data_IF_468667150906
#
_entry.id   IF_468667150906
#
_cell.length_a   1.000
_cell.length_b   1.000
_cell.length_c   1.000
_cell.angle_alpha   90.00
_cell.angle_beta   90.00
_cell.angle_gamma   90.00
#
_symmetry.space_group_name_H-M   'P 1'
#
loop_
_entity.id
_entity.type
_entity.pdbx_description
1 polymer ?
#
# COMPACT_ATOMS: atom_id res chain seq x y z
N UNK A 1 35.37 -23.42 34.03
CA UNK A 1 34.23 -23.79 32.68
C UNK A 1 33.99 -22.29 32.24
N UNK A 2 34.34 -22.10 31.02
CA UNK A 2 34.15 -20.72 30.12
C UNK A 2 32.46 -21.28 29.67
N UNK A 3 31.86 -20.14 30.18
CA UNK A 3 30.47 -19.92 29.73
C UNK A 3 30.46 -19.59 28.46
N UNK A 4 30.32 -19.90 26.67
CA UNK A 4 30.24 -19.00 26.16
C UNK A 4 28.73 -18.80 25.65
N UNK A 5 28.65 -17.09 25.77
CA UNK A 5 27.34 -16.42 25.81
C UNK A 5 27.55 -16.59 24.25
N UNK A 6 26.75 -16.75 23.13
CA UNK A 6 26.10 -16.99 22.45
C UNK A 6 25.04 -15.71 21.81
N UNK A 7 25.54 -14.76 21.53
CA UNK A 7 25.10 -13.49 21.25
C UNK A 7 24.17 -13.61 20.11
N UNK A 8 23.12 -14.05 20.43
CA UNK A 8 22.15 -14.26 18.79
C UNK A 8 21.76 -12.89 18.13
N UNK A 9 22.45 -12.48 17.72
CA UNK A 9 22.46 -11.28 16.74
C UNK A 9 21.03 -11.66 15.23
N UNK A 10 19.89 -10.68 16.38
CA UNK A 10 18.80 -10.76 15.06
C UNK A 10 19.15 -9.68 13.94
N UNK A 11 19.03 -10.63 13.28
CA UNK A 11 19.38 -9.34 11.99
C UNK A 11 17.88 -9.03 11.38
N UNK A 12 17.96 -8.04 11.77
CA UNK A 12 16.40 -7.06 11.29
C UNK A 12 16.55 -6.81 10.18
N UNK A 13 16.03 -7.31 8.92
CA UNK A 13 16.23 -7.36 7.75
C UNK A 13 15.06 -6.43 7.45
N UNK A 14 15.92 -4.99 6.77
CA UNK A 14 15.07 -4.30 6.72
C UNK A 14 13.62 -4.56 5.81
N UNK A 15 12.04 -4.26 6.52
CA UNK A 15 11.24 -4.19 5.41
C UNK A 15 11.11 -3.60 4.01
N UNK A 16 11.65 -3.74 2.91
CA UNK A 16 11.28 -3.69 1.77
C UNK A 16 9.91 -3.45 0.94
N UNK A 17 9.86 -2.50 0.06
CA UNK A 17 8.31 -2.74 -1.02
C UNK A 17 9.07 -3.90 -1.95
N UNK A 18 8.23 -4.66 -1.86
CA UNK A 18 8.51 -5.96 -3.39
C UNK A 18 7.64 -5.36 -4.15
N UNK A 19 8.06 -5.14 -5.41
CA UNK A 19 7.38 -4.79 -6.71
C UNK A 19 6.99 -6.15 -7.49
N UNK A 20 5.37 -6.50 -7.80
CA UNK A 20 4.94 -7.36 -8.63
C UNK A 20 4.17 -6.84 -9.98
N UNK A 21 4.45 -8.14 -11.25
CA UNK A 21 3.51 -7.96 -12.22
C UNK A 21 2.06 -7.94 -11.67
N UNK A 22 0.93 -7.28 -12.28
CA UNK A 22 -0.64 -7.04 -11.36
C UNK A 22 -1.10 -8.55 -12.10
N UNK A 23 -0.45 -9.48 -12.38
CA UNK A 23 -1.10 -11.02 -13.20
C UNK A 23 -1.12 -11.40 -11.44
N UNK A 24 0.02 -10.79 -10.78
CA UNK A 24 -0.23 -11.79 -9.27
C UNK A 24 -0.97 -11.06 -8.43
N UNK A 25 -1.66 -10.37 -8.83
CA UNK A 25 -2.59 -9.62 -7.53
C UNK A 25 -3.60 -10.58 -6.92
N UNK A 26 -3.66 -10.96 -5.70
CA UNK A 26 -4.66 -11.59 -5.42
C UNK A 26 -5.34 -11.06 -4.37
N UNK A 27 -6.51 -10.40 -4.47
CA UNK A 27 -6.93 -9.56 -2.96
C UNK A 27 -7.33 -10.84 -2.08
N UNK A 28 -7.81 -11.94 -2.95
CA UNK A 28 -8.43 -13.48 -1.88
C UNK A 28 -7.63 -13.67 -0.98
N UNK A 29 -6.27 -13.66 -1.29
CA UNK A 29 -5.06 -13.85 -0.21
C UNK A 29 -5.25 -13.44 1.07
N UNK A 30 -5.55 -12.11 0.57
CA UNK A 30 -5.84 -10.71 2.07
C UNK A 30 -6.60 -11.39 2.79
N UNK A 31 -7.76 -11.75 2.72
CA UNK A 31 -9.24 -12.15 3.33
C UNK A 31 -8.81 -12.66 5.07
N UNK A 32 -9.65 -11.97 5.81
CA UNK A 32 -9.19 -11.96 7.24
C UNK A 32 -8.75 -10.24 7.50
N UNK A 33 -8.35 -9.89 6.79
CA UNK A 33 -7.80 -7.91 6.84
C UNK A 33 -8.38 -6.94 6.21
N UNK A 34 -8.19 -6.12 6.64
CA UNK A 34 -8.64 -4.80 6.27
C UNK A 34 -7.91 -4.13 5.31
N UNK A 35 -7.75 -4.27 4.00
CA UNK A 35 -7.15 -3.41 2.81
C UNK A 35 -7.36 -2.23 2.74
N UNK A 36 -6.30 -1.08 2.71
CA UNK A 36 -6.20 -0.23 1.93
C UNK A 36 -5.79 -0.18 0.39
N UNK A 37 -6.36 -0.12 -0.39
CA UNK A 37 -5.80 -0.70 -1.99
C UNK A 37 -5.80 0.74 -2.45
N UNK A 38 -4.58 1.40 -2.96
CA UNK A 38 -4.65 2.67 -3.77
C UNK A 38 -3.96 2.93 -5.20
N UNK A 39 -4.11 3.75 -5.99
CA UNK A 39 -3.71 3.60 -7.97
C UNK A 39 -3.30 5.24 -7.48
N UNK A 40 -1.93 4.50 -8.26
CA UNK A 40 -0.65 5.61 -8.15
C UNK A 40 0.14 5.69 -9.47
N UNK A 41 0.69 6.56 -9.28
CA UNK A 41 1.52 6.90 -10.66
C UNK A 41 2.60 8.27 -10.47
N UNK A 42 3.91 7.80 -11.12
CA UNK A 42 5.41 8.59 -10.47
C UNK A 42 4.94 10.43 -10.68
N UNK A 43 4.14 10.50 -11.77
CA UNK A 43 3.41 11.87 -12.14
C UNK A 43 2.73 12.63 -11.40
N UNK A 44 2.16 11.74 -10.26
CA UNK A 44 1.00 11.86 -9.92
C UNK A 44 1.12 12.87 -8.40
N UNK A 45 1.26 13.98 -8.03
CA UNK A 45 1.69 14.58 -7.02
C UNK A 45 1.30 14.78 -5.62
N UNK A 46 -0.15 14.49 -5.76
CA UNK A 46 -0.81 13.97 -4.21
C UNK A 46 -0.30 13.14 -3.82
N UNK A 47 -0.03 11.56 -5.22
CA UNK A 47 0.24 10.34 -4.89
C UNK A 47 1.75 10.22 -3.92
N UNK A 48 2.37 11.29 -4.27
CA UNK A 48 3.96 11.71 -3.24
C UNK A 48 3.25 11.79 -1.49
N UNK A 49 2.29 12.50 -1.50
CA UNK A 49 2.08 13.25 -0.23
C UNK A 49 1.30 12.03 0.55
N UNK A 50 0.87 11.18 -0.22
CA UNK A 50 0.15 10.17 0.24
C UNK A 50 1.39 8.91 1.03
N UNK A 51 2.44 8.60 0.61
CA UNK A 51 3.44 7.43 0.85
C UNK A 51 3.55 7.83 2.36
N UNK A 52 3.95 8.91 2.84
CA UNK A 52 4.27 8.54 3.94
C UNK A 52 3.43 8.83 5.14
N UNK A 53 2.28 8.83 4.69
CA UNK A 53 1.06 8.86 5.64
C UNK A 53 0.64 7.19 5.48
N UNK A 54 0.72 6.51 4.25
CA UNK A 54 0.29 4.83 4.31
C UNK A 54 1.51 4.37 4.86
N UNK A 55 2.56 4.65 5.03
CA UNK A 55 3.59 3.88 5.86
C UNK A 55 3.79 3.85 7.03
N UNK A 56 3.49 5.48 7.47
CA UNK A 56 2.64 5.17 9.29
C UNK A 56 1.84 4.31 9.30
N UNK A 57 0.64 4.21 8.96
CA UNK A 57 -0.75 3.11 8.76
C UNK A 57 0.12 1.79 9.11
N UNK A 58 1.19 1.33 8.64
CA UNK A 58 0.84 -0.11 8.36
C UNK A 58 2.35 -0.15 9.93
N UNK A 59 2.86 1.34 10.54
CA UNK A 59 3.56 0.47 11.87
C UNK A 59 2.62 1.27 12.55
N UNK A 60 1.17 1.77 12.71
CA UNK A 60 -0.14 2.05 13.39
C UNK A 60 -0.87 0.57 13.60
N UNK A 61 -0.73 0.06 13.10
CA UNK A 61 -2.05 -0.92 12.62
C UNK A 61 -1.49 -2.64 12.89
N UNK A 62 -1.78 -3.60 13.29
CA UNK A 62 -1.34 -5.01 12.95
C UNK A 62 -1.53 -5.55 11.56
N UNK A 63 -0.25 -6.10 11.27
CA UNK A 63 -0.04 -6.36 9.95
C UNK A 63 -0.83 -7.79 10.00
N UNK A 64 -1.54 -8.60 10.83
CA UNK A 64 -2.76 -9.59 11.12
C UNK A 64 -3.93 -9.34 10.66
N UNK A 65 -4.03 -7.90 10.97
CA UNK A 65 -5.72 -7.44 10.56
C UNK A 65 -5.66 -6.20 9.57
N UNK A 66 -4.45 -5.87 8.97
CA UNK A 66 -4.23 -4.57 8.42
C UNK A 66 -3.68 -4.82 7.44
N UNK A 67 -3.47 -4.34 6.15
CA UNK A 67 -2.25 -4.45 4.82
C UNK A 67 -3.14 -3.00 3.80
N UNK A 68 -1.48 -2.45 2.87
CA UNK A 68 -1.91 -1.74 2.22
C UNK A 68 -1.33 -2.26 1.20
N UNK A 69 -2.17 -2.50 0.24
CA UNK A 69 -1.56 -2.66 -1.18
C UNK A 69 -1.83 -1.91 -2.42
N UNK A 70 -0.82 -1.44 -3.09
CA UNK A 70 -0.75 -0.27 -4.29
C UNK A 70 -1.18 -0.93 -5.53
N UNK A 71 -1.33 0.11 -6.36
CA UNK A 71 -1.37 -0.52 -7.81
C UNK A 71 -0.35 0.64 -8.40
N UNK A 72 0.90 0.66 -9.30
CA UNK A 72 1.13 1.68 -10.22
C UNK A 72 0.72 1.46 -11.19
N UNK A 73 0.25 2.60 -11.96
CA UNK A 73 -0.29 2.97 -13.38
C UNK A 73 0.96 3.26 -14.71
N UNK A 74 2.17 3.62 -14.03
CA UNK A 74 3.11 4.15 -14.97
C UNK A 74 3.27 3.03 -16.13
N UNK A 75 3.06 3.71 -17.34
CA UNK A 75 3.44 3.09 -18.72
C UNK A 75 5.03 2.16 -18.97
N UNK A 76 5.94 2.82 -17.93
CA UNK A 76 6.71 2.71 -18.04
C UNK A 76 7.49 2.34 -16.89
N UNK A 77 8.03 1.23 -16.67
CA UNK A 77 8.67 1.02 -15.13
C UNK A 77 10.04 1.86 -14.50
N UNK A 78 10.53 2.29 -15.71
CA UNK A 78 11.81 3.04 -15.31
C UNK A 78 10.79 4.72 -14.54
N UNK A 79 9.88 5.19 -14.92
CA UNK A 79 9.33 5.63 -14.01
C UNK A 79 8.86 5.75 -12.84
N UNK A 80 8.56 4.73 -12.77
CA UNK A 80 8.34 3.77 -11.57
C UNK A 80 9.16 3.82 -9.97
N UNK A 81 10.07 3.24 -10.63
CA UNK A 81 11.56 3.39 -9.97
C UNK A 81 12.27 4.32 -9.79
N UNK A 82 12.15 5.15 -10.93
CA UNK A 82 13.04 6.71 -10.18
C UNK A 82 12.03 7.71 -9.35
N UNK A 83 10.75 7.56 -8.98
CA UNK A 83 10.25 7.67 -7.83
C UNK A 83 10.42 6.97 -6.83
N UNK A 84 10.08 5.86 -6.89
CA UNK A 84 10.80 4.50 -5.67
C UNK A 84 11.91 4.93 -5.21
N UNK A 85 13.12 5.50 -6.12
CA UNK A 85 14.34 6.02 -5.51
C UNK A 85 14.19 7.28 -4.68
N UNK A 86 13.17 8.04 -4.96
CA UNK A 86 12.85 8.96 -4.03
C UNK A 86 12.29 9.37 -2.57
N UNK A 87 11.17 8.40 -2.98
CA UNK A 87 9.94 8.10 -2.17
C UNK A 87 9.70 6.68 -1.16
N UNK A 88 9.99 6.75 -0.16
CA UNK A 88 9.86 5.30 0.78
C UNK A 88 8.45 4.63 0.55
N UNK A 89 8.77 3.76 0.00
CA UNK A 89 7.28 2.53 0.41
C UNK A 89 7.96 1.45 1.31
N UNK A 90 6.80 1.41 2.37
CA UNK A 90 6.94 -0.03 3.04
C UNK A 90 5.83 -1.14 2.73
N UNK A 91 5.09 -1.09 1.99
CA UNK A 91 3.89 -2.12 1.13
C UNK A 91 3.95 -2.36 0.01
N UNK A 92 3.58 -3.34 -0.54
CA UNK A 92 3.90 -3.77 -1.86
C UNK A 92 2.57 -3.22 -3.23
N UNK A 93 3.95 -3.35 -4.11
CA UNK A 93 3.41 -3.08 -5.15
C UNK A 93 3.22 -3.66 -6.07
N UNK A 94 1.82 -3.41 -7.12
CA UNK A 94 1.63 -4.34 -8.24
C UNK A 94 1.55 -2.97 -9.09
N UNK A 95 2.44 -3.38 -10.85
CA UNK A 95 2.50 -2.78 -11.63
C UNK A 95 1.54 -3.22 -12.72
N UNK A 96 0.56 -2.06 -13.50
CA UNK A 96 -0.27 -2.34 -14.27
C UNK A 96 -0.21 -0.97 -15.23
N UNK A 97 1.17 -1.52 -15.86
CA UNK A 97 0.91 -0.56 -17.31
C UNK A 97 0.07 -0.31 -18.26
N UNK A 98 -0.51 -1.28 -18.25
CA UNK A 98 -1.96 -1.09 -19.81
C UNK A 98 -3.33 -0.72 -18.89
N UNK A 99 -3.33 -0.51 -17.09
CA UNK A 99 -4.39 -0.24 -16.60
C UNK A 99 -5.52 -1.24 -16.62
N UNK A 100 -5.58 -2.56 -17.11
CA UNK A 100 -6.42 -3.59 -16.97
C UNK A 100 -7.15 -3.37 -15.71
N UNK A 101 -6.62 -3.63 -14.24
CA UNK A 101 -7.43 -3.14 -13.25
C UNK A 101 -8.08 -1.94 -13.12
N UNK A 102 -7.20 -1.09 -13.47
CA UNK A 102 -7.89 0.42 -12.95
C UNK A 102 -8.92 0.37 -14.12
N UNK A 103 -8.91 -0.11 -14.73
CA UNK A 103 -10.39 -0.26 -15.97
C UNK A 103 -11.57 -1.01 -15.37
N UNK A 104 -11.21 -1.87 -14.48
CA UNK A 104 -12.32 -3.00 -13.30
C UNK A 104 -12.39 -1.82 -12.31
N UNK A 105 -11.24 -1.10 -12.10
CA UNK A 105 -11.88 -0.11 -10.52
C UNK A 105 -12.87 0.75 -11.44
N UNK A 106 -13.03 1.52 -12.09
CA UNK A 106 -13.53 2.44 -13.07
C UNK A 106 -13.00 3.86 -12.47
N UNK A 107 -11.78 4.09 -12.24
CA UNK A 107 -10.92 5.05 -11.77
C UNK A 107 -11.26 6.55 -12.67
N UNK A 108 -11.81 7.61 -11.62
CA UNK A 108 -12.17 8.58 -12.24
C UNK A 108 -11.00 9.75 -11.96
N UNK A 109 -9.81 9.26 -10.99
CA UNK A 109 -8.71 10.42 -10.75
C UNK A 109 -7.60 9.68 -10.22
N UNK A 110 -6.44 10.49 -9.84
CA UNK A 110 -5.53 9.76 -9.42
C UNK A 110 -4.67 10.77 -8.14
N UNK A 111 -4.70 10.41 -7.13
CA UNK A 111 -4.65 9.26 -6.26
C UNK A 111 -5.96 8.39 -6.49
N UNK A 112 -6.53 7.43 -6.60
CA UNK A 112 -7.69 6.70 -6.02
C UNK A 112 -7.50 5.47 -5.07
N UNK A 113 -8.09 5.33 -4.20
CA UNK A 113 -8.13 4.16 -2.98
C UNK A 113 -9.35 3.69 -2.56
N UNK A 114 -9.60 2.59 -2.08
CA UNK A 114 -10.27 1.56 -1.69
C UNK A 114 -10.36 1.27 -0.22
N UNK A 115 -11.30 0.94 0.36
CA UNK A 115 -10.98 0.18 1.49
C UNK A 115 -12.20 -0.76 1.57
N UNK A 116 -11.49 -1.75 2.05
CA UNK A 116 -11.64 -3.38 1.60
C UNK A 116 -11.89 -3.66 3.25
N UNK A 117 -13.44 -4.26 3.30
CA UNK A 117 -13.01 -5.06 4.57
C UNK A 117 -12.61 -7.07 4.94
N UNK A 118 -12.62 -6.99 5.86
CA UNK A 118 -11.64 -8.32 6.06
C UNK A 118 -13.07 -9.61 5.06
N UNK A 119 -13.72 -9.14 5.18
CA UNK A 119 -14.87 -10.23 4.16
C UNK A 119 -14.92 -10.06 2.65
N UNK A 120 -13.56 -9.13 1.94
CA UNK A 120 -13.04 -8.59 0.66
C UNK A 120 -14.23 -7.39 -0.15
N UNK A 121 -15.12 -6.94 0.63
CA UNK A 121 -16.12 -6.05 0.41
C UNK A 121 -15.61 -4.70 0.28
N UNK A 122 -15.39 -4.22 -0.92
CA UNK A 122 -15.59 -2.65 -0.88
C UNK A 122 -16.26 -1.72 -0.39
N UNK A 123 -15.82 -1.04 0.92
CA UNK A 123 -16.76 -0.05 1.36
C UNK A 123 -16.97 1.38 1.57
N UNK A 124 -15.82 1.51 1.14
CA UNK A 124 -15.13 2.86 0.93
C UNK A 124 -14.71 3.59 -0.51
N UNK A 125 -14.66 4.53 -1.12
CA UNK A 125 -13.99 4.80 -2.35
C UNK A 125 -13.38 6.29 -2.22
N UNK A 126 -12.32 6.92 -2.01
CA UNK A 126 -11.72 7.62 -1.89
C UNK A 126 -11.09 8.62 -3.21
N UNK A 127 -11.20 9.49 -4.15
CA UNK A 127 -10.74 10.23 -5.28
C UNK A 127 -9.76 11.34 -4.53
N UNK A 128 -8.80 11.07 -4.89
CA UNK A 128 -7.86 12.69 -4.07
C UNK A 128 -6.93 12.03 -2.85
N UNK A 129 -6.11 12.31 -2.32
CA UNK A 129 -5.55 12.39 -1.02
C UNK A 129 -5.51 13.82 -0.68
N UNK A 130 -5.70 14.44 0.48
CA UNK A 130 -6.18 15.11 1.54
C UNK A 130 -5.50 15.26 2.67
N UNK A 131 -4.44 16.03 2.71
CA UNK A 131 -3.55 16.19 4.46
C UNK A 131 -4.58 16.42 5.50
N UNK A 132 -5.26 17.01 5.18
CA UNK A 132 -6.38 17.78 5.97
C UNK A 132 -7.56 16.60 6.40
N UNK A 133 -7.77 15.40 5.63
CA UNK A 133 -8.88 14.26 5.36
C UNK A 133 -8.13 12.96 5.95
N UNK A 134 -6.43 12.98 6.57
CA UNK A 134 -6.58 12.23 7.52
C UNK A 134 -7.34 11.45 8.56
N UNK A 135 -7.04 11.97 9.42
CA UNK A 135 -7.71 12.13 10.71
C UNK A 135 -9.51 11.26 10.18
N UNK A 136 -10.03 11.47 9.25
CA UNK A 136 -11.30 10.93 8.65
C UNK A 136 -10.78 9.67 8.06
N UNK A 137 -9.95 9.57 7.40
CA UNK A 137 -9.51 8.39 6.45
C UNK A 137 -9.18 6.95 7.72
N UNK A 138 -8.44 7.70 8.95
CA UNK A 138 -7.79 6.39 9.89
C UNK A 138 -9.04 6.01 10.64
N UNK A 139 -10.10 7.29 10.73
CA UNK A 139 -11.30 6.63 12.06
C UNK A 139 -12.12 5.45 11.23
N UNK A 140 -12.34 5.92 9.61
CA UNK A 140 -13.05 4.64 8.51
C UNK A 140 -12.10 3.26 8.41
N UNK A 141 -10.97 3.36 8.60
CA UNK A 141 -10.12 2.39 8.72
C UNK A 141 -9.90 1.07 10.10
N UNK A 142 -10.19 2.71 11.46
CA UNK A 142 -10.40 1.69 12.46
C UNK A 142 -11.63 1.26 13.14
N UNK A 143 -13.12 2.09 12.30
CA UNK A 143 -14.45 1.21 12.41
C UNK A 143 -14.24 -0.07 11.84
N UNK A 144 -13.39 -0.77 10.83
CA UNK A 144 -13.51 -1.85 10.09
C UNK A 144 -12.51 -3.00 11.45
N UNK A 145 -11.24 -2.74 12.04
CA UNK A 145 -10.71 -3.40 12.84
C UNK A 145 -10.87 -3.71 13.80
#
# INVERSE_FOLDING_TARGET
MKKFLLLLLLVISPVRAEIYDINQLDLKSHQGKVIYLDFWASWCKPCQKSFPWMNSLLAKYPADKFTIITINLDAETEAMHYFLGKVKADFDIYHDPSGQIAEQFELEGMPTSYLIDSNGKVVKKHIGFYTKKVDQYEREIEELL
#
